data_IF_347302459199
#
_entry.id   IF_347302459199
#
_cell.length_a   1.000
_cell.length_b   1.000
_cell.length_c   1.000
_cell.angle_alpha   90.00
_cell.angle_beta   90.00
_cell.angle_gamma   90.00
#
_symmetry.space_group_name_H-M   'P 1'
#
loop_
_entity.id
_entity.type
_entity.pdbx_description
1 polymer ?
#
# COMPACT_ATOMS: atom_id res chain seq x y z
N UNK A 1 18.19 4.74 30.85
CA UNK A 1 17.44 4.17 29.89
C UNK A 1 16.26 4.34 30.55
N UNK A 2 15.08 4.81 30.13
CA UNK A 2 13.94 4.90 30.77
C UNK A 2 13.06 3.42 30.33
N UNK A 3 12.20 3.03 30.63
CA UNK A 3 11.49 1.81 30.60
C UNK A 3 11.19 2.13 29.23
N UNK A 4 11.18 0.47 28.68
CA UNK A 4 10.64 0.04 27.54
C UNK A 4 8.83 0.26 27.93
N UNK A 5 7.69 1.05 27.33
CA UNK A 5 6.60 0.51 27.06
C UNK A 5 6.79 -0.62 26.13
N UNK A 6 5.37 -1.86 26.32
CA UNK A 6 4.72 -2.66 25.43
C UNK A 6 3.54 -2.16 24.70
N UNK A 7 3.61 -1.78 23.49
CA UNK A 7 2.11 -1.13 22.69
C UNK A 7 2.00 -2.48 21.62
N UNK A 8 0.36 -2.60 21.13
CA UNK A 8 0.13 -2.80 20.34
C UNK A 8 -0.27 -2.12 18.97
N UNK A 9 0.56 -2.48 17.76
CA UNK A 9 0.22 -1.70 16.81
C UNK A 9 -0.31 -2.62 15.62
N UNK A 10 -1.47 -2.33 15.18
CA UNK A 10 -2.12 -2.97 14.11
C UNK A 10 -2.48 -4.80 15.03
N UNK A 11 -1.66 -5.30 14.69
CA UNK A 11 -1.33 -6.90 14.93
C UNK A 11 -0.41 -7.21 15.40
N UNK A 12 0.67 -6.64 15.83
CA UNK A 12 2.11 -6.92 16.29
C UNK A 12 1.98 -6.18 17.74
N UNK A 13 2.69 -6.68 18.52
CA UNK A 13 3.47 -5.94 20.05
C UNK A 13 4.97 -5.34 19.52
N UNK A 14 5.09 -4.43 20.17
CA UNK A 14 6.22 -3.72 19.79
C UNK A 14 6.46 -3.27 21.58
N UNK A 15 8.08 -2.71 21.49
CA UNK A 15 8.24 -1.93 22.52
C UNK A 15 8.64 -0.68 21.95
N UNK A 16 8.56 0.37 22.82
CA UNK A 16 8.43 1.70 22.39
C UNK A 16 8.76 2.33 23.87
N UNK A 17 10.37 2.84 23.00
CA UNK A 17 11.00 4.06 24.14
C UNK A 17 11.21 5.48 23.49
N UNK A 18 11.34 6.60 24.19
CA UNK A 18 11.61 7.90 23.52
C UNK A 18 12.64 8.41 24.05
N UNK A 19 13.79 8.95 23.89
CA UNK A 19 15.13 9.93 24.08
C UNK A 19 15.13 10.75 23.50
N UNK A 20 15.38 11.74 24.03
CA UNK A 20 16.04 12.96 23.34
C UNK A 20 18.18 13.03 23.05
N UNK A 21 17.83 13.39 22.27
CA UNK A 21 19.42 12.65 21.01
C UNK A 21 20.01 13.56 20.35
N UNK A 22 21.00 14.83 20.43
CA UNK A 22 21.78 15.64 19.72
C UNK A 22 22.24 14.90 18.55
N UNK A 23 22.12 14.69 17.89
CA UNK A 23 23.45 13.95 16.44
C UNK A 23 24.65 14.16 16.11
N UNK A 24 25.80 13.86 16.07
CA UNK A 24 27.07 14.19 16.34
C UNK A 24 27.50 15.20 14.91
N UNK A 25 27.48 16.48 15.40
CA UNK A 25 28.15 17.75 14.58
C UNK A 25 26.77 18.73 14.75
N UNK A 26 25.39 18.04 15.25
CA UNK A 26 24.32 18.91 15.60
C UNK A 26 24.08 19.76 17.08
N UNK A 27 23.74 20.96 16.84
CA UNK A 27 23.53 22.01 18.21
C UNK A 27 21.97 21.80 18.68
N UNK A 28 21.08 20.97 17.78
CA UNK A 28 19.75 20.78 18.43
C UNK A 28 19.41 19.47 18.75
N UNK A 29 19.43 19.40 20.08
CA UNK A 29 18.53 17.99 20.75
C UNK A 29 17.04 17.65 19.75
N UNK A 30 16.92 16.77 19.45
CA UNK A 30 15.83 15.75 18.72
C UNK A 30 14.98 14.74 19.70
N UNK A 31 13.80 14.98 19.58
CA UNK A 31 13.15 13.38 20.00
C UNK A 31 13.14 12.47 19.19
N UNK A 32 13.75 10.94 20.20
CA UNK A 32 13.87 9.91 18.81
C UNK A 32 12.91 9.25 19.96
N UNK A 33 12.00 8.49 18.83
CA UNK A 33 10.94 7.52 19.46
C UNK A 33 11.29 5.98 18.41
N UNK A 34 11.47 5.04 19.82
CA UNK A 34 12.83 3.86 19.01
C UNK A 34 11.33 2.97 19.42
N UNK A 35 11.22 2.19 18.40
CA UNK A 35 10.67 0.82 18.50
C UNK A 35 11.48 -0.03 18.28
N UNK A 36 10.93 -1.53 19.31
CA UNK A 36 11.96 -2.41 18.82
C UNK A 36 10.76 -3.84 18.96
N UNK A 37 11.05 -4.95 18.03
CA UNK A 37 10.24 -6.17 17.57
C UNK A 37 11.28 -7.39 18.06
N UNK A 38 11.04 -8.55 18.39
CA UNK A 38 11.79 -9.37 18.53
C UNK A 38 12.09 -10.54 17.24
N UNK A 39 12.70 -10.68 16.55
CA UNK A 39 13.44 -11.83 15.84
C UNK A 39 12.46 -12.63 15.82
N UNK A 40 11.92 -13.16 14.53
CA UNK A 40 11.02 -14.24 14.50
C UNK A 40 12.21 -15.31 14.44
N UNK A 41 13.24 -14.84 14.07
CA UNK A 41 14.26 -16.16 13.75
C UNK A 41 15.20 -16.97 14.65
N UNK A 42 14.94 -15.67 15.88
CA UNK A 42 15.75 -16.22 17.05
C UNK A 42 17.42 -15.88 17.01
N UNK A 43 17.87 -15.31 15.84
CA UNK A 43 19.11 -14.98 15.65
C UNK A 43 19.33 -13.71 16.50
N UNK A 44 20.45 -13.89 17.42
CA UNK A 44 21.47 -12.62 17.93
C UNK A 44 22.54 -12.02 16.99
N UNK A 45 22.15 -10.70 17.07
CA UNK A 45 22.66 -10.16 16.80
C UNK A 45 24.48 -10.26 17.04
N UNK A 46 25.43 -10.23 15.81
CA UNK A 46 26.87 -10.52 15.75
C UNK A 46 27.71 -9.72 17.09
N UNK A 47 26.95 -8.78 16.89
CA UNK A 47 27.84 -7.51 17.38
C UNK A 47 27.42 -7.23 19.11
N UNK A 48 25.97 -6.92 19.46
CA UNK A 48 24.97 -6.56 20.16
C UNK A 48 24.58 -7.95 21.33
N UNK A 49 24.43 -9.32 20.77
CA UNK A 49 24.32 -10.22 21.13
C UNK A 49 22.46 -10.47 21.04
N UNK A 50 21.73 -9.22 20.57
CA UNK A 50 20.73 -8.61 21.19
C UNK A 50 19.67 -9.63 20.11
N UNK A 51 18.53 -9.98 20.07
CA UNK A 51 17.47 -10.44 19.48
C UNK A 51 16.50 -9.88 18.99
N UNK A 52 16.77 -8.66 19.22
CA UNK A 52 15.22 -7.35 18.58
C UNK A 52 16.08 -6.48 17.12
N UNK A 53 14.89 -6.40 16.59
CA UNK A 53 14.86 -5.59 15.55
C UNK A 53 14.81 -4.26 15.55
N UNK A 54 15.35 -3.11 15.49
CA UNK A 54 15.25 -1.74 15.99
C UNK A 54 14.60 -0.50 15.11
N UNK A 55 13.72 -0.03 15.19
CA UNK A 55 13.67 1.53 14.64
C UNK A 55 13.58 2.72 14.96
N UNK A 56 14.09 3.74 14.93
CA UNK A 56 14.13 5.12 15.46
C UNK A 56 13.51 6.20 14.69
N UNK A 57 12.35 6.80 15.13
CA UNK A 57 11.98 7.55 14.14
C UNK A 57 12.21 9.14 14.77
N UNK A 58 12.75 10.23 14.02
CA UNK A 58 13.77 11.33 14.71
C UNK A 58 12.00 11.82 14.64
N UNK A 59 11.55 13.03 15.37
CA UNK A 59 10.38 14.11 15.27
C UNK A 59 10.90 15.41 16.07
N UNK A 60 10.63 16.33 15.84
CA UNK A 60 10.26 17.81 16.31
C UNK A 60 8.66 17.96 17.21
N UNK A 61 8.07 17.34 17.47
CA UNK A 61 6.54 16.78 17.60
C UNK A 61 6.54 16.32 19.24
N UNK A 62 6.59 17.83 19.98
CA UNK A 62 6.64 16.91 21.10
C UNK A 62 5.16 16.88 22.08
N UNK A 63 3.72 17.40 21.22
CA UNK A 63 2.70 17.02 21.36
C UNK A 63 2.38 15.26 21.68
N UNK A 64 2.78 14.66 20.42
CA UNK A 64 2.33 13.59 20.13
C UNK A 64 3.20 12.67 21.39
N UNK A 65 2.27 11.46 21.86
CA UNK A 65 2.74 10.17 22.38
C UNK A 65 3.70 9.45 21.80
N UNK A 66 4.33 8.74 22.29
CA UNK A 66 5.39 7.51 21.50
C UNK A 66 4.50 6.97 20.69
N UNK A 67 3.57 6.23 20.56
CA UNK A 67 2.41 5.74 20.05
C UNK A 67 2.04 6.45 18.53
N UNK A 68 1.36 7.26 19.08
CA UNK A 68 0.90 8.45 17.84
C UNK A 68 2.20 8.91 16.83
N UNK A 69 3.33 9.01 17.44
CA UNK A 69 4.73 9.37 16.80
C UNK A 69 4.61 8.12 15.12
N UNK A 70 4.33 6.69 15.94
CA UNK A 70 4.86 5.89 15.31
C UNK A 70 3.72 5.27 14.60
N UNK A 71 2.20 5.43 14.20
CA UNK A 71 1.05 4.91 13.64
C UNK A 71 1.55 6.11 13.00
N UNK A 72 1.69 7.27 13.30
CA UNK A 72 1.47 8.47 12.17
C UNK A 72 3.03 8.60 11.02
N UNK A 73 4.03 7.88 11.42
CA UNK A 73 4.94 7.27 10.41
C UNK A 73 4.80 6.14 9.74
N UNK A 74 4.21 5.32 9.95
CA UNK A 74 3.41 3.97 9.43
C UNK A 74 2.54 4.74 8.09
N UNK A 75 1.86 5.31 8.64
CA UNK A 75 1.08 6.15 7.37
C UNK A 75 1.38 6.10 6.05
N UNK A 76 2.76 6.80 6.59
CA UNK A 76 3.93 7.21 5.25
C UNK A 76 3.96 5.89 4.10
N UNK A 77 3.57 4.68 4.77
CA UNK A 77 3.98 3.35 4.17
C UNK A 77 3.06 3.56 3.19
N UNK A 78 1.70 3.78 3.30
CA UNK A 78 0.27 3.83 2.61
C UNK A 78 0.75 4.65 1.33
N UNK A 79 1.17 5.66 1.74
CA UNK A 79 1.57 6.96 0.21
C UNK A 79 2.92 6.04 -0.42
N UNK A 80 3.50 4.98 0.11
CA UNK A 80 4.60 4.58 -0.65
C UNK A 80 3.88 3.63 -1.73
N UNK A 81 3.01 2.87 -0.80
CA UNK A 81 2.27 2.03 -1.54
C UNK A 81 1.55 2.57 -2.62
N UNK A 82 0.79 3.78 -2.82
CA UNK A 82 -0.02 4.74 -3.91
C UNK A 82 1.07 4.81 -4.90
N UNK A 83 2.19 5.24 -4.30
CA UNK A 83 3.34 5.50 -5.93
C UNK A 83 3.56 4.30 -6.59
N UNK A 84 3.92 3.53 -5.51
CA UNK A 84 4.23 2.06 -6.48
C UNK A 84 2.79 1.95 -7.10
N UNK A 85 1.91 1.95 -6.91
CA UNK A 85 0.44 1.48 -7.72
C UNK A 85 0.34 2.33 -8.93
N UNK A 86 0.63 3.71 -8.61
CA UNK A 86 0.72 4.73 -9.63
C UNK A 86 1.87 4.34 -10.71
N UNK A 87 3.23 4.23 -10.24
CA UNK A 87 4.25 4.05 -10.98
C UNK A 87 4.07 2.15 -11.83
N UNK A 88 3.37 1.69 -11.53
CA UNK A 88 3.39 0.37 -11.75
C UNK A 88 2.09 -0.40 -12.89
N UNK A 89 0.97 0.26 -12.35
CA UNK A 89 -0.26 -0.06 -12.79
C UNK A 89 -0.82 1.37 -13.93
N UNK A 90 -0.45 2.62 -13.57
CA UNK A 90 -0.81 3.60 -13.80
C UNK A 90 -0.02 4.45 -14.81
N UNK A 91 1.47 3.92 -15.20
CA UNK A 91 2.32 4.52 -15.83
C UNK A 91 2.76 5.56 -15.81
N UNK A 92 2.69 5.96 -14.16
CA UNK A 92 3.16 7.47 -13.81
C UNK A 92 4.92 7.47 -13.99
N UNK A 93 5.85 6.38 -14.05
CA UNK A 93 7.14 6.43 -14.27
C UNK A 93 7.66 6.84 -15.87
N UNK A 94 6.33 6.55 -16.47
CA UNK A 94 6.59 6.35 -18.15
C UNK A 94 5.96 8.04 -18.57
N UNK A 95 6.77 9.09 -18.53
CA UNK A 95 6.03 10.34 -19.30
C UNK A 95 5.74 10.40 -20.22
N UNK A 96 4.85 10.07 -21.17
CA UNK A 96 4.76 9.91 -22.86
C UNK A 96 5.08 11.60 -23.50
N UNK A 97 4.96 12.52 -22.71
CA UNK A 97 5.39 13.88 -23.57
C UNK A 97 6.54 14.40 -23.57
N UNK A 98 7.26 15.59 -24.03
CA UNK A 98 8.43 15.93 -23.85
C UNK A 98 8.02 17.43 -23.07
N UNK A 99 7.23 17.59 -22.78
CA UNK A 99 7.26 19.19 -21.73
C UNK A 99 5.97 18.95 -20.41
N UNK A 100 6.51 19.53 -19.47
CA UNK A 100 6.25 19.29 -18.24
C UNK A 100 4.76 19.45 -17.82
N UNK A 101 3.85 20.11 -18.52
CA UNK A 101 2.81 20.78 -18.37
C UNK A 101 2.02 19.74 -18.89
N UNK A 102 2.10 18.96 -20.62
CA UNK A 102 1.33 17.94 -20.93
C UNK A 102 1.88 16.92 -19.86
N UNK A 103 2.48 16.58 -19.10
CA UNK A 103 2.81 15.67 -18.05
C UNK A 103 1.89 15.76 -16.87
N UNK A 104 2.23 16.87 -16.28
CA UNK A 104 1.50 17.42 -15.30
C UNK A 104 0.05 16.94 -15.36
N UNK A 105 -0.59 17.51 -16.55
CA UNK A 105 -1.84 16.75 -16.72
C UNK A 105 -2.59 14.58 -17.21
N UNK A 106 -1.12 14.36 -17.60
CA UNK A 106 -1.27 13.18 -17.82
C UNK A 106 -1.44 12.51 -16.31
N UNK A 107 -0.81 12.85 -15.66
CA UNK A 107 -0.35 12.40 -14.15
C UNK A 107 -1.63 12.87 -13.55
N UNK A 108 -2.34 13.67 -13.62
CA UNK A 108 -3.92 14.03 -12.59
C UNK A 108 -4.67 12.94 -13.57
N UNK A 109 -4.71 13.18 -14.67
CA UNK A 109 -5.60 11.96 -15.39
C UNK A 109 -5.57 10.53 -14.93
N UNK A 110 -4.01 10.08 -14.76
CA UNK A 110 -4.06 8.48 -14.80
C UNK A 110 -4.15 8.60 -12.83
N UNK A 111 -4.58 9.69 -11.69
CA UNK A 111 -4.79 9.67 -10.49
C UNK A 111 -5.98 9.25 -10.46
N UNK A 112 -6.66 10.10 -11.71
CA UNK A 112 -8.76 9.70 -11.46
C UNK A 112 -8.46 8.81 -12.19
N UNK A 113 -8.31 8.28 -13.00
CA UNK A 113 -8.82 6.55 -13.45
C UNK A 113 -8.40 5.44 -12.42
N UNK A 114 -7.30 5.69 -11.81
CA UNK A 114 -6.73 5.02 -10.07
C UNK A 114 -8.18 5.16 -9.44
N UNK A 115 -8.52 6.54 -9.31
CA UNK A 115 -9.62 6.17 -8.27
C UNK A 115 -10.68 5.49 -9.06
N UNK A 116 -10.96 6.07 -9.92
CA UNK A 116 -12.25 5.00 -10.84
C UNK A 116 -11.84 3.83 -10.71
N UNK A 117 -10.92 3.57 -11.11
CA UNK A 117 -10.83 1.86 -10.78
C UNK A 117 -10.84 1.75 -9.49
N UNK A 118 -10.57 1.86 -8.67
CA UNK A 118 -11.11 1.43 -7.22
C UNK A 118 -12.58 1.21 -6.99
N UNK A 119 -13.24 2.54 -7.24
CA UNK A 119 -14.55 2.72 -7.07
C UNK A 119 -14.82 1.55 -7.99
N UNK A 120 -14.64 1.46 -9.08
CA UNK A 120 -15.25 -0.22 -10.03
C UNK A 120 -14.83 -0.85 -9.54
N UNK A 121 -13.63 -1.73 -8.52
CA UNK A 121 -13.77 -3.00 -7.63
C UNK A 121 -14.27 -2.99 -6.87
N UNK A 122 -14.57 -1.72 -6.47
CA UNK A 122 -16.07 -2.13 -5.16
C UNK A 122 -16.70 -2.76 -5.37
N UNK A 123 -17.28 -1.45 -6.18
CA UNK A 123 -18.71 -1.89 -6.44
C UNK A 123 -18.88 -3.70 -7.46
N UNK A 124 -17.93 -3.66 -8.32
CA UNK A 124 -17.91 -5.23 -8.45
C UNK A 124 -17.76 -5.90 -7.72
N UNK A 125 -16.94 -6.10 -6.57
CA UNK A 125 -16.87 -7.24 -5.63
C UNK A 125 -17.91 -7.23 -4.76
N UNK A 126 -18.73 -6.29 -4.83
CA UNK A 126 -20.22 -6.74 -4.06
C UNK A 126 -20.95 -7.34 -4.65
N UNK A 127 -21.25 -7.88 -6.05
CA UNK A 127 -21.61 -8.73 -7.10
C UNK A 127 -21.04 -9.88 -7.18
N UNK A 128 -19.54 -9.59 -7.16
CA UNK A 128 -19.22 -11.18 -8.08
C UNK A 128 -17.47 -11.74 -6.38
N UNK A 129 -17.71 -12.89 -6.05
CA UNK A 129 -17.08 -13.16 -4.83
C UNK A 129 -14.97 -13.30 -5.49
N UNK A 130 -15.12 -13.48 -7.37
CA UNK A 130 -13.62 -13.66 -7.23
C UNK A 130 -12.87 -12.50 -7.57
N UNK A 131 -13.63 -11.14 -7.51
CA UNK A 131 -13.24 -10.16 -7.11
C UNK A 131 -13.42 -9.30 -5.67
N UNK A 132 -11.99 -9.00 -5.20
CA UNK A 132 -11.64 -8.00 -4.59
C UNK A 132 -11.85 -6.80 -4.45
N UNK A 133 -11.69 -5.67 -3.81
CA UNK A 133 -11.91 -4.24 -3.96
C UNK A 133 -9.91 -3.98 -3.52
N UNK A 134 -9.06 -4.81 -2.86
CA UNK A 134 -8.17 -4.66 -2.54
C UNK A 134 -7.25 -5.53 -3.96
N UNK A 135 -7.90 -5.25 -5.01
CA UNK A 135 -7.21 -5.87 -6.66
C UNK A 135 -6.81 -4.86 -7.20
N UNK A 136 -5.12 -5.21 -7.10
CA UNK A 136 -4.12 -3.93 -7.98
C UNK A 136 -5.14 -4.17 -9.60
N UNK A 137 -4.73 -3.01 -10.51
CA UNK A 137 -5.31 -2.99 -12.23
C UNK A 137 -4.80 -4.67 -12.67
N UNK A 138 -3.61 -4.77 -12.55
CA UNK A 138 -3.32 -5.92 -13.19
C UNK A 138 -3.71 -7.57 -12.92
N UNK A 139 -4.27 -7.09 -11.70
CA UNK A 139 -4.74 -8.24 -11.16
C UNK A 139 -6.14 -8.57 -11.55
N UNK A 140 -6.74 -7.42 -11.71
CA UNK A 140 -8.25 -7.38 -12.09
C UNK A 140 -8.03 -7.50 -13.35
N UNK A 141 -7.63 -7.17 -14.05
CA UNK A 141 -7.06 -7.19 -15.66
C UNK A 141 -7.44 -9.29 -15.88
N UNK A 142 -6.09 -9.46 -15.40
CA UNK A 142 -6.32 -11.17 -15.17
C UNK A 142 -6.99 -11.61 -14.72
N UNK A 143 -7.45 -11.39 -13.68
CA UNK A 143 -8.80 -12.32 -13.10
C UNK A 143 -10.32 -11.84 -13.70
N UNK A 144 -10.26 -10.48 -13.86
CA UNK A 144 -11.61 -10.60 -14.63
C UNK A 144 -12.05 -9.83 -16.09
N UNK A 145 -10.56 -9.77 -16.85
CA UNK A 145 -10.97 -9.72 -18.59
C UNK A 145 -10.51 -10.46 -18.93
N UNK A 146 -9.23 -11.13 -18.84
CA UNK A 146 -8.89 -11.93 -19.51
C UNK A 146 -9.44 -13.49 -19.46
N UNK A 147 -10.87 -13.77 -20.29
CA UNK A 147 -11.39 -14.70 -20.32
C UNK A 147 -11.33 -15.20 -21.87
N UNK A 148 -10.96 -16.60 -21.93
CA UNK A 148 -11.22 -17.06 -22.97
C UNK A 148 -12.92 -17.09 -23.71
N UNK A 149 -12.56 -16.58 -25.12
CA UNK A 149 -14.13 -16.17 -26.00
C UNK A 149 -14.55 -16.50 -26.60
N UNK A 150 -15.54 -16.33 -28.01
CA UNK A 150 -15.90 -16.93 -29.14
C UNK A 150 -16.95 -15.79 -29.33
N UNK A 151 -16.75 -14.89 -30.12
CA UNK A 151 -17.70 -14.20 -30.73
C UNK A 151 -19.14 -15.69 -32.05
N UNK A 152 -20.25 -15.95 -31.83
CA UNK A 152 -21.10 -16.60 -32.57
C UNK A 152 -22.29 -15.24 -33.06
N UNK A 153 -22.47 -16.05 -34.13
CA UNK A 153 -24.13 -15.86 -34.71
C UNK A 153 -25.17 -17.06 -34.71
N UNK A 154 -26.15 -16.60 -33.50
CA UNK A 154 -26.72 -17.53 -33.62
C UNK A 154 -28.61 -16.85 -33.99
N UNK A 155 -29.58 -17.10 -34.17
CA UNK A 155 -30.82 -16.64 -34.75
C UNK A 155 -30.68 -15.10 -34.91
N UNK A 156 -29.81 -14.73 -35.76
CA UNK A 156 -29.82 -12.79 -36.17
C UNK A 156 -29.42 -12.14 -34.74
N UNK A 157 -28.74 -12.89 -33.91
CA UNK A 157 -27.96 -12.00 -32.86
C UNK A 157 -26.56 -12.86 -32.97
N UNK A 158 -25.58 -11.81 -32.19
CA UNK A 158 -24.31 -11.91 -32.10
C UNK A 158 -24.21 -11.85 -30.74
N UNK A 159 -23.42 -13.08 -30.62
CA UNK A 159 -23.32 -13.56 -28.93
C UNK A 159 -22.06 -13.92 -28.36
N UNK A 160 -21.76 -13.35 -27.50
CA UNK A 160 -20.14 -13.71 -26.90
C UNK A 160 -20.31 -15.21 -26.05
N UNK A 161 -19.75 -16.18 -26.22
CA UNK A 161 -19.63 -17.19 -25.64
C UNK A 161 -18.37 -16.90 -24.63
N UNK A 162 -18.70 -16.91 -23.53
CA UNK A 162 -17.74 -17.16 -22.47
C UNK A 162 -17.51 -18.45 -22.06
N UNK A 163 -15.74 -19.01 -21.96
CA UNK A 163 -15.50 -20.37 -21.41
C UNK A 163 -15.18 -20.35 -19.96
N UNK A 164 -16.05 -20.14 -19.13
CA UNK A 164 -15.35 -19.94 -17.75
C UNK A 164 -16.07 -20.46 -16.56
N UNK A 165 -16.03 -20.70 -15.44
CA UNK A 165 -16.87 -21.43 -14.73
C UNK A 165 -17.36 -19.81 -13.65
N UNK A 166 -16.95 -18.62 -13.88
CA UNK A 166 -17.23 -17.47 -12.98
C UNK A 166 -18.36 -17.02 -13.26
N UNK A 167 -19.41 -16.89 -12.39
CA UNK A 167 -20.55 -16.31 -12.44
C UNK A 167 -20.68 -14.56 -12.74
N UNK A 168 -20.43 -14.30 -14.14
CA UNK A 168 -20.53 -12.75 -14.44
C UNK A 168 -21.78 -12.50 -14.91
N UNK A 169 -23.10 -13.22 -15.27
CA UNK A 169 -24.16 -13.08 -15.14
C UNK A 169 -24.88 -12.10 -13.73
N UNK A 170 -24.08 -12.35 -12.66
CA UNK A 170 -24.70 -11.74 -12.05
C UNK A 170 -23.94 -9.91 -11.52
N UNK A 171 -23.33 -9.77 -12.69
CA UNK A 171 -22.91 -8.09 -13.37
C UNK A 171 -24.05 -7.76 -13.61
N UNK A 172 -25.31 -8.20 -14.02
CA UNK A 172 -26.37 -7.61 -15.30
C UNK A 172 -27.63 -7.79 -14.89
N UNK A 173 -27.21 -8.33 -13.49
CA UNK A 173 -28.64 -7.83 -12.20
C UNK A 173 -28.41 -6.90 -11.35
#
# INVERSE_FOLDING_TARGET
MTGWKTETIGFKEYQVASVEYAPFGWDKTYRYVITREKKADGQGDLFTGDNYTYRAIMTNNSEMTDLEVVEFYNDRGESERLFDEMNNDFLWKKMPFSFLHENTVFLVMMAICRNLFHFLTEFISKRVDFIKPTFRLKKFIFRFMVVPSKWISQGRQQVLKLFTTKKYHLLLE
#
